data_IF_503946289550
#
_entry.id   IF_503946289550
#
_cell.length_a   1.000
_cell.length_b   1.000
_cell.length_c   1.000
_cell.angle_alpha   90.00
_cell.angle_beta   90.00
_cell.angle_gamma   90.00
#
_symmetry.space_group_name_H-M   'P 1'
#
loop_
_entity.id
_entity.type
_entity.pdbx_description
1 polymer ?
#
# COMPACT_ATOMS: atom_id res chain seq x y z
N UNK A 1 -11.57 14.57 -8.90
CA UNK A 1 -11.18 13.38 -8.67
C UNK A 1 -11.77 13.98 -7.17
N UNK A 2 -12.95 12.88 -6.75
CA UNK A 2 -13.48 13.18 -5.12
C UNK A 2 -12.92 11.68 -4.71
N UNK A 3 -12.07 12.02 -3.47
CA UNK A 3 -10.96 11.39 -2.62
C UNK A 3 -12.31 10.95 -1.60
N UNK A 4 -12.19 9.34 -1.55
CA UNK A 4 -13.70 8.97 -0.58
C UNK A 4 -13.50 9.25 0.77
N UNK A 5 -14.28 8.44 1.06
CA UNK A 5 -14.31 8.90 3.25
C UNK A 5 -13.26 8.19 3.71
N UNK A 6 -12.44 8.48 4.68
CA UNK A 6 -11.51 7.85 4.90
C UNK A 6 -12.07 7.02 5.92
N UNK A 7 -11.89 5.54 6.21
CA UNK A 7 -12.10 4.35 7.05
C UNK A 7 -11.38 3.81 7.36
N UNK A 8 -11.10 3.80 9.30
CA UNK A 8 -10.32 2.70 9.77
C UNK A 8 -10.97 1.59 9.88
N UNK A 9 -9.95 0.96 9.11
CA UNK A 9 -10.35 -1.16 9.36
C UNK A 9 -9.87 -1.39 10.67
N UNK A 10 -10.80 -2.45 10.85
CA UNK A 10 -10.59 -3.51 11.93
C UNK A 10 -9.27 -4.25 12.09
N UNK A 11 -8.28 -4.42 12.86
CA UNK A 11 -7.16 -5.23 12.77
C UNK A 11 -7.65 -6.76 12.41
N UNK A 12 -6.38 -6.88 11.30
CA UNK A 12 -6.36 -8.06 10.63
C UNK A 12 -7.60 -8.00 9.49
N UNK A 13 -8.18 -7.26 9.37
CA UNK A 13 -9.28 -6.87 7.78
C UNK A 13 -7.96 -6.90 6.62
N UNK A 14 -8.15 -7.82 5.76
CA UNK A 14 -7.69 -7.75 4.21
C UNK A 14 -7.00 -6.58 4.07
N UNK A 15 -6.08 -6.47 2.97
CA UNK A 15 -6.05 -5.13 1.91
C UNK A 15 -6.93 -5.25 0.76
N UNK A 16 -7.49 -4.43 0.44
CA UNK A 16 -8.68 -4.64 -1.00
C UNK A 16 -7.53 -5.40 -2.08
N UNK A 17 -8.30 -5.71 -2.73
CA UNK A 17 -8.18 -7.20 -3.98
C UNK A 17 -7.48 -6.37 -4.46
N UNK A 18 -7.64 -4.90 -5.09
CA UNK A 18 -6.50 -4.28 -5.89
C UNK A 18 -5.06 -4.40 -5.46
N UNK A 19 -4.75 -4.47 -4.43
CA UNK A 19 -3.54 -4.27 -4.00
C UNK A 19 -2.73 -5.73 -3.75
N UNK A 20 -3.81 -6.79 -3.71
CA UNK A 20 -3.23 -8.01 -3.40
C UNK A 20 -2.01 -8.43 -4.44
N UNK A 21 -1.32 -9.09 -4.58
CA UNK A 21 -0.03 -9.42 -5.47
C UNK A 21 0.99 -9.50 -4.79
N UNK A 22 2.01 -9.31 -5.96
CA UNK A 22 3.85 -9.44 -5.82
C UNK A 22 4.16 -8.09 -6.60
N UNK A 23 4.70 -7.12 -6.20
CA UNK A 23 4.72 -6.02 -6.71
C UNK A 23 6.20 -5.95 -7.10
N UNK A 24 7.13 -4.97 -7.83
CA UNK A 24 8.04 -4.60 -8.27
C UNK A 24 8.13 -3.62 -8.80
N UNK A 25 9.26 -2.67 -8.00
CA UNK A 25 9.84 -1.26 -8.36
C UNK A 25 10.04 -0.88 -9.66
N UNK A 26 9.81 0.02 -10.31
CA UNK A 26 9.69 0.18 -11.69
C UNK A 26 11.47 0.88 -11.77
N UNK A 27 11.97 1.19 -10.48
CA UNK A 27 13.64 1.55 -10.81
C UNK A 27 14.10 1.02 -9.83
N UNK A 28 13.74 -0.30 -8.89
CA UNK A 28 14.51 -0.65 -8.61
C UNK A 28 14.15 -2.01 -8.31
N UNK A 29 14.41 -3.16 -9.34
CA UNK A 29 14.29 -4.21 -8.93
C UNK A 29 14.26 -5.40 -8.05
N UNK A 30 15.27 -4.93 -7.15
CA UNK A 30 15.49 -5.49 -5.71
C UNK A 30 14.61 -4.66 -4.71
N UNK A 31 13.69 -3.91 -5.36
CA UNK A 31 13.19 -3.60 -4.17
C UNK A 31 11.66 -4.19 -4.55
N UNK A 32 11.17 -5.06 -3.75
CA UNK A 32 9.32 -5.65 -3.50
C UNK A 32 8.69 -5.18 -2.91
N UNK A 33 7.41 -5.24 -2.57
CA UNK A 33 6.48 -5.47 -1.81
C UNK A 33 5.10 -6.78 -1.93
N UNK A 34 5.30 -7.25 -1.32
CA UNK A 34 3.95 -8.36 -1.42
C UNK A 34 3.25 -8.16 -0.33
N UNK A 35 2.11 -8.04 -0.87
CA UNK A 35 0.74 -7.79 -0.20
C UNK A 35 -0.29 -9.41 -0.54
N UNK A 36 -0.57 -9.90 0.80
CA UNK A 36 -1.49 -11.04 1.15
C UNK A 36 -2.40 -10.98 1.93
N UNK A 37 -3.70 -10.99 2.00
CA UNK A 37 -4.70 -10.94 3.16
C UNK A 37 -4.72 -9.78 3.61
N UNK A 38 -4.19 -9.62 4.79
CA UNK A 38 -3.58 -8.54 5.93
C UNK A 38 -2.23 -8.05 5.84
N UNK A 39 -1.23 -8.96 5.40
CA UNK A 39 0.18 -8.81 5.59
C UNK A 39 0.37 -8.32 4.34
N UNK A 40 1.75 -7.70 4.84
CA UNK A 40 2.91 -6.51 4.42
C UNK A 40 4.01 -7.19 4.27
N UNK A 41 4.37 -7.29 3.51
CA UNK A 41 5.84 -7.62 3.34
C UNK A 41 6.85 -6.93 2.35
N UNK A 42 7.81 -6.21 2.49
CA UNK A 42 8.59 -4.74 2.24
C UNK A 42 10.21 -5.46 2.01
N UNK A 43 10.63 -5.61 0.46
CA UNK A 43 11.69 -6.36 0.29
C UNK A 43 12.69 -7.24 0.97
N UNK A 44 11.84 -8.51 1.17
CA UNK A 44 11.58 -9.57 1.98
C UNK A 44 11.44 -9.80 3.20
N UNK A 45 11.17 -8.60 3.62
CA UNK A 45 10.70 -8.13 5.22
C UNK A 45 9.02 -8.29 5.63
N UNK A 46 8.71 -8.98 6.72
CA UNK A 46 7.04 -8.80 7.16
C UNK A 46 7.30 -7.90 7.49
N UNK A 47 6.17 -6.48 7.43
CA UNK A 47 6.33 -5.21 8.06
C UNK A 47 4.67 -5.80 9.35
N UNK A 48 4.98 -5.03 10.27
CA UNK A 48 4.08 -4.95 11.52
C UNK A 48 3.52 -3.81 11.03
N UNK A 49 2.38 -3.51 11.39
CA UNK A 49 1.59 -1.71 11.47
C UNK A 49 0.56 -2.07 12.32
N UNK A 50 0.47 -0.64 12.87
CA UNK A 50 -0.99 -0.28 13.91
C UNK A 50 -1.98 -0.56 13.64
N UNK A 51 -2.51 0.83 12.33
CA UNK A 51 -3.43 1.17 11.80
C UNK A 51 -3.28 1.05 10.52
N UNK A 52 -4.76 1.02 9.85
CA UNK A 52 -4.87 0.99 8.66
C UNK A 52 -5.70 1.72 8.12
N UNK A 53 -5.69 2.55 7.31
CA UNK A 53 -6.70 3.46 7.18
C UNK A 53 -7.27 3.61 5.55
N UNK A 54 -8.33 2.93 5.11
CA UNK A 54 -9.00 2.99 3.83
C UNK A 54 -9.49 4.19 3.17
N UNK A 55 -8.90 4.76 2.06
CA UNK A 55 -10.05 5.84 1.00
C UNK A 55 -10.38 4.61 -0.09
N UNK A 56 -11.64 4.40 -0.93
CA UNK A 56 -11.72 4.46 -2.10
C UNK A 56 -12.13 5.71 -2.59
N UNK A 57 -11.44 5.57 -4.00
CA UNK A 57 -11.88 7.07 -4.74
C UNK A 57 -12.51 6.59 -6.19
N UNK A 58 -12.85 7.08 -6.60
CA UNK A 58 -13.33 7.56 -8.37
C UNK A 58 -12.60 6.68 -8.88
N UNK A 59 -13.61 5.65 -10.22
CA UNK A 59 -12.88 4.51 -11.00
C UNK A 59 -11.72 3.33 -10.67
N UNK A 60 -12.13 3.18 -9.29
CA UNK A 60 -10.94 1.96 -8.84
C UNK A 60 -9.75 2.12 -7.99
N UNK A 61 -9.27 3.80 -8.08
CA UNK A 61 -8.27 4.31 -7.06
C UNK A 61 -8.69 3.52 -5.97
N UNK A 62 -7.75 2.88 -5.37
CA UNK A 62 -7.77 2.72 -3.78
C UNK A 62 -6.75 3.42 -3.29
N UNK A 63 -6.51 4.07 -1.69
CA UNK A 63 -5.61 4.75 -1.31
C UNK A 63 -5.67 3.91 0.14
N UNK A 64 -4.63 3.14 0.65
CA UNK A 64 -4.18 2.48 2.15
C UNK A 64 -3.27 3.43 2.91
N UNK A 65 -3.62 4.10 3.99
CA UNK A 65 -2.49 4.38 4.24
C UNK A 65 -2.07 3.73 6.08
N UNK A 66 -0.63 3.58 6.38
CA UNK A 66 0.02 2.12 7.19
C UNK A 66 0.31 3.38 8.23
N UNK A 67 0.11 2.94 9.69
CA UNK A 67 0.77 3.91 10.60
C UNK A 67 1.54 2.40 11.19
N UNK A 68 3.16 2.64 11.34
CA UNK A 68 3.88 1.91 12.14
C UNK A 68 4.38 2.57 13.50
N UNK A 69 4.72 1.32 14.38
CA UNK A 69 4.16 1.48 16.01
C UNK A 69 5.65 1.84 16.28
N UNK A 70 6.73 2.51 15.30
CA UNK A 70 8.26 3.40 15.64
C UNK A 70 8.27 4.77 14.90
N UNK A 71 7.13 4.75 14.12
CA UNK A 71 7.09 6.42 13.35
C UNK A 71 6.36 7.13 13.62
N UNK A 72 7.13 8.58 13.27
CA UNK A 72 6.15 9.92 13.55
C UNK A 72 5.56 10.17 13.21
N UNK A 73 4.44 11.26 13.86
CA UNK A 73 3.23 11.49 13.01
C UNK A 73 3.50 12.14 11.64
N UNK A 74 3.20 11.83 10.60
CA UNK A 74 3.80 12.60 8.97
C UNK A 74 4.44 11.08 8.54
N UNK A 75 5.26 9.85 8.95
CA UNK A 75 5.58 8.53 8.53
C UNK A 75 5.10 7.63 7.51
N UNK A 76 3.59 8.08 7.97
CA UNK A 76 2.92 6.72 7.69
C UNK A 76 2.72 6.58 5.94
N UNK A 77 3.05 5.11 5.70
CA UNK A 77 2.91 4.91 4.38
C UNK A 77 1.67 4.29 3.47
N UNK A 78 1.44 5.44 2.35
CA UNK A 78 0.68 5.76 1.77
C UNK A 78 0.93 4.76 0.62
N UNK A 79 0.01 3.40 0.71
CA UNK A 79 -0.24 2.56 -0.63
C UNK A 79 -1.18 3.44 -1.69
N UNK A 80 -1.27 3.44 -2.85
CA UNK A 80 -2.35 3.99 -3.97
C UNK A 80 -2.57 2.70 -4.56
N UNK A 81 -3.07 2.23 -5.34
CA UNK A 81 -3.59 1.15 -5.96
C UNK A 81 -4.59 2.14 -7.60
N UNK A 82 -4.11 1.99 -8.19
CA UNK A 82 -4.72 2.27 -9.34
C UNK A 82 -5.00 1.36 -10.45
N UNK A 83 -6.03 1.19 -11.44
CA UNK A 83 -6.39 0.45 -12.16
C UNK A 83 -5.26 0.08 -13.85
N UNK A 84 -5.02 -1.10 -13.65
CA UNK A 84 -3.85 -1.59 -14.55
C UNK A 84 -2.92 -1.99 -13.86
N UNK A 85 -2.68 -2.69 -12.52
CA UNK A 85 -1.88 -3.66 -12.39
C UNK A 85 -1.05 -2.31 -11.64
N UNK A 86 -0.80 -1.37 -11.57
CA UNK A 86 -0.04 0.23 -10.96
C UNK A 86 -0.29 -0.05 -9.30
N UNK A 87 0.97 -0.36 -8.08
CA UNK A 87 0.80 0.31 -7.10
C UNK A 87 1.79 1.42 -6.64
N UNK A 88 1.96 2.80 -6.27
CA UNK A 88 2.33 3.35 -5.36
C UNK A 88 2.56 3.40 -4.29
N UNK A 89 4.05 3.43 -3.29
CA UNK A 89 4.38 3.70 -2.69
C UNK A 89 4.86 5.30 -1.83
N UNK A 90 4.53 5.90 -1.14
CA UNK A 90 5.50 6.64 -0.29
C UNK A 90 5.01 7.48 0.92
N UNK A 91 5.93 8.40 1.13
CA UNK A 91 5.48 9.14 2.19
C UNK A 91 6.21 10.26 2.20
N UNK A 92 6.45 11.22 3.33
CA UNK A 92 7.80 12.43 3.38
C UNK A 92 9.32 11.96 3.14
N UNK A 93 9.24 10.54 3.25
CA UNK A 93 10.78 10.14 3.22
C UNK A 93 11.11 9.53 1.86
N UNK A 94 10.17 9.22 0.88
CA UNK A 94 10.23 8.19 0.16
C UNK A 94 9.07 8.13 -1.11
N UNK A 95 9.31 7.95 -2.23
CA UNK A 95 8.46 7.68 -3.26
C UNK A 95 8.49 6.55 -4.19
N UNK A 96 8.02 5.22 -4.63
CA UNK A 96 8.24 4.58 -5.47
C UNK A 96 7.14 3.91 -6.16
N UNK A 97 7.21 3.42 -7.76
CA UNK A 97 5.98 2.88 -8.43
C UNK A 97 6.54 1.52 -8.60
N UNK A 98 5.57 0.83 -8.30
CA UNK A 98 5.75 -0.81 -8.61
C UNK A 98 4.83 -0.94 -9.78
N UNK A 99 4.81 -2.20 -10.28
CA UNK A 99 4.78 -2.97 -11.14
C UNK A 99 3.90 -4.59 -10.61
N UNK A 100 3.15 -5.25 -11.18
CA UNK A 100 2.74 -6.28 -10.66
C UNK A 100 3.86 -7.42 -11.19
N UNK A 101 4.16 -7.89 -10.53
CA UNK A 101 5.22 -9.31 -10.79
C UNK A 101 4.22 -10.56 -11.66
N UNK A 102 4.68 -10.71 -13.05
CA UNK A 102 3.82 -11.33 -13.99
C UNK A 102 3.14 -11.02 -14.91
N UNK A 103 2.74 -9.58 -15.23
CA UNK A 103 1.85 -9.04 -16.09
C UNK A 103 2.72 -9.65 -17.50
#
# INVERSE_FOLDING_TARGET
MSIGQLQLMEAGSPFPPEMQGHWIAEEDPSMEVIISRNELTWGGKPMSYLEKMLTEGEEGLVMVELTFPDQMEGDAIILVAMPGDLLSAYNEHFAANFVKAGA
#
